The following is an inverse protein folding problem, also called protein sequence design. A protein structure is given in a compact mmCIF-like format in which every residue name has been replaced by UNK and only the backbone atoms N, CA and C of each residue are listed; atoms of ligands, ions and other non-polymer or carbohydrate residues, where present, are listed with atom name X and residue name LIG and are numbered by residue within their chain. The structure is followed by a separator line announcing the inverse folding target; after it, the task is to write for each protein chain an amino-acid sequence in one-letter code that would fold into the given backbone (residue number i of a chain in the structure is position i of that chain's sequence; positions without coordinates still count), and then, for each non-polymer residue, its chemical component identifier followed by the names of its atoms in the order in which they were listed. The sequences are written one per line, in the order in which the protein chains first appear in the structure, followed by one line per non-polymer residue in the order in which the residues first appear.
data_IF_731483560271
#
_entry.id   IF_731483560271
#
_cell.length_a   1.000
_cell.length_b   1.000
_cell.length_c   1.000
_cell.angle_alpha   90.00
_cell.angle_beta   90.00
_cell.angle_gamma   90.00
#
_symmetry.space_group_name_H-M   'P 1'
#
loop_
_entity.id
_entity.type
_entity.pdbx_description
1 polymer ?
#
# COMPACT_ATOMS: atom_id res chain seq x y z
N UNK A 1 -24.00 -8.71 -65.73
CA UNK A 1 -23.52 -7.88 -64.53
C UNK A 1 -22.79 -9.45 -63.76
N UNK A 2 -21.80 -8.39 -63.32
CA UNK A 2 -20.43 -9.47 -62.95
C UNK A 2 -20.07 -9.48 -61.51
N UNK A 3 -20.75 -10.55 -60.65
CA UNK A 3 -19.92 -10.89 -59.31
C UNK A 3 -19.73 -12.82 -59.65
N UNK A 4 -18.89 -12.79 -59.01
CA UNK A 4 -18.22 -14.29 -58.80
C UNK A 4 -17.92 -14.86 -56.85
N UNK A 5 -17.70 -15.99 -56.83
CA UNK A 5 -17.66 -16.64 -55.75
C UNK A 5 -16.22 -16.25 -54.86
N UNK A 6 -15.76 -16.13 -53.66
CA UNK A 6 -16.06 -17.29 -52.76
C UNK A 6 -15.90 -16.52 -51.15
N UNK A 7 -16.02 -16.90 -50.56
CA UNK A 7 -15.72 -18.42 -49.59
C UNK A 7 -16.45 -18.35 -47.81
N UNK A 8 -16.84 -19.93 -47.71
CA UNK A 8 -17.39 -20.05 -46.63
C UNK A 8 -17.17 -21.47 -46.07
N UNK A 9 -16.10 -21.71 -44.43
CA UNK A 9 -16.26 -22.84 -44.55
C UNK A 9 -16.21 -23.56 -42.97
N UNK A 10 -16.61 -24.47 -42.58
CA UNK A 10 -17.15 -25.29 -41.31
C UNK A 10 -17.04 -24.74 -40.15
N UNK A 11 -18.41 -24.66 -39.58
CA UNK A 11 -18.29 -24.68 -38.14
C UNK A 11 -19.07 -26.40 -37.95
N UNK A 12 -18.98 -27.13 -37.15
CA UNK A 12 -19.32 -28.32 -36.86
C UNK A 12 -19.65 -28.29 -35.26
N UNK A 13 -21.30 -28.79 -35.31
CA UNK A 13 -22.30 -28.43 -33.83
C UNK A 13 -22.62 -30.12 -33.27
N UNK A 14 -21.86 -29.48 -32.10
CA UNK A 14 -22.03 -31.32 -31.11
C UNK A 14 -23.13 -30.48 -29.97
N UNK A 15 -24.29 -31.19 -29.32
CA UNK A 15 -24.93 -31.32 -28.48
C UNK A 15 -24.72 -31.49 -27.44
N UNK A 16 -24.54 -30.46 -26.51
CA UNK A 16 -24.83 -30.30 -25.30
C UNK A 16 -26.16 -31.57 -24.86
N UNK A 17 -25.87 -32.63 -23.97
CA UNK A 17 -27.08 -33.04 -23.03
C UNK A 17 -26.73 -32.53 -21.21
N UNK A 18 -28.20 -32.14 -20.87
CA UNK A 18 -28.05 -31.72 -19.68
C UNK A 18 -28.44 -32.99 -18.55
N UNK A 19 -26.99 -32.32 -17.69
CA UNK A 19 -26.93 -33.49 -16.59
C UNK A 19 -26.52 -32.85 -15.48
N UNK A 20 -27.12 -32.61 -14.45
CA UNK A 20 -27.41 -31.70 -13.13
C UNK A 20 -25.79 -31.60 -12.51
N UNK A 21 -25.66 -30.90 -11.79
CA UNK A 21 -24.56 -30.49 -11.00
C UNK A 21 -24.25 -29.15 -10.49
N UNK A 22 -25.30 -29.01 -9.61
CA UNK A 22 -24.88 -27.14 -8.95
C UNK A 22 -23.74 -26.96 -8.08
N UNK A 23 -22.53 -26.32 -8.57
CA UNK A 23 -21.35 -25.51 -8.13
C UNK A 23 -21.55 -24.61 -7.95
N UNK A 24 -22.69 -23.89 -7.58
CA UNK A 24 -22.37 -22.29 -7.12
C UNK A 24 -20.73 -22.44 -5.31
N UNK A 25 -19.82 -22.46 -6.46
CA UNK A 25 -18.58 -21.71 -5.47
C UNK A 25 -18.76 -20.37 -5.72
N UNK A 26 -18.95 -19.66 -5.05
CA UNK A 26 -18.67 -18.17 -5.01
C UNK A 26 -17.54 -17.60 -5.58
N UNK A 27 -16.63 -17.50 -6.28
CA UNK A 27 -15.22 -16.55 -6.65
C UNK A 27 -14.76 -15.55 -5.96
N UNK A 28 -15.05 -15.13 -4.22
CA UNK A 28 -15.68 -13.95 -3.86
C UNK A 28 -14.46 -13.00 -3.31
N UNK A 29 -13.16 -13.28 -4.29
CA UNK A 29 -11.99 -12.58 -3.89
C UNK A 29 -11.48 -12.10 -4.83
N UNK A 30 -12.30 -11.86 -5.90
CA UNK A 30 -11.72 -11.37 -7.47
C UNK A 30 -12.25 -9.87 -7.33
N UNK A 31 -12.78 -9.26 -6.86
CA UNK A 31 -13.32 -8.22 -6.75
C UNK A 31 -12.45 -6.94 -5.91
N UNK A 32 -11.83 -7.12 -5.12
CA UNK A 32 -11.29 -6.00 -4.27
C UNK A 32 -10.28 -5.35 -4.89
N UNK A 33 -9.45 -5.94 -5.97
CA UNK A 33 -8.38 -5.28 -6.70
C UNK A 33 -8.41 -4.48 -7.72
N UNK A 34 -9.80 -4.03 -8.16
CA UNK A 34 -9.96 -2.99 -9.29
C UNK A 34 -9.95 -1.94 -9.09
N UNK A 35 -8.97 -1.49 -9.62
CA UNK A 35 -8.49 -0.07 -9.65
C UNK A 35 -7.91 0.38 -9.02
N UNK A 36 -6.78 -0.21 -8.22
CA UNK A 36 -6.08 0.12 -7.04
C UNK A 36 -4.56 0.73 -7.96
N UNK A 37 -4.82 0.33 -9.45
CA UNK A 37 -3.28 0.79 -10.78
C UNK A 37 -2.78 2.01 -9.73
N UNK A 38 -1.50 2.82 -9.32
CA UNK A 38 -1.05 4.38 -9.40
C UNK A 38 -1.25 5.31 -10.67
N UNK A 39 -1.56 5.77 -11.00
CA UNK A 39 -1.29 6.73 -12.24
C UNK A 39 -1.52 7.90 -11.70
N UNK A 40 -0.10 8.98 -12.30
CA UNK A 40 0.33 10.17 -12.21
C UNK A 40 0.15 10.88 -13.40
N UNK A 41 0.14 12.32 -12.94
CA UNK A 41 0.26 13.54 -13.71
C UNK A 41 1.14 13.19 -14.89
N UNK A 42 2.43 11.95 -14.37
CA UNK A 42 3.67 12.38 -15.76
C UNK A 42 3.07 11.10 -16.18
N UNK A 43 2.06 10.86 -16.97
CA UNK A 43 1.88 9.63 -17.93
C UNK A 43 2.27 8.20 -17.37
N UNK A 44 2.99 8.15 -16.13
CA UNK A 44 3.76 6.83 -15.69
C UNK A 44 2.11 6.09 -14.99
N UNK A 45 2.12 4.94 -15.58
CA UNK A 45 0.74 4.11 -14.71
C UNK A 45 1.41 2.78 -14.17
N UNK A 46 0.96 2.57 -12.88
CA UNK A 46 1.74 1.21 -12.33
C UNK A 46 0.72 0.15 -11.65
N UNK A 47 0.80 -1.14 -12.51
CA UNK A 47 0.14 -1.79 -12.61
C UNK A 47 -0.09 -2.83 -10.93
N UNK A 48 -1.20 -2.65 -10.68
CA UNK A 48 -1.50 -2.88 -8.99
C UNK A 48 -1.70 -4.94 -8.83
N UNK A 49 -0.43 -5.88 -8.77
CA UNK A 49 -0.86 -7.58 -8.75
C UNK A 49 -1.26 -7.88 -7.56
N UNK A 50 -2.28 -8.14 -7.14
CA UNK A 50 -2.24 -8.97 -6.04
C UNK A 50 -1.28 -9.09 -5.07
N UNK A 51 -1.87 -7.83 -3.58
CA UNK A 51 -0.82 -7.77 -2.37
C UNK A 51 -1.90 -8.35 -1.67
N UNK A 52 -1.15 -9.31 -0.30
CA UNK A 52 -1.54 -9.83 0.92
C UNK A 52 -0.98 -8.29 1.86
N UNK A 53 -1.58 -7.31 1.97
CA UNK A 53 -1.33 -6.12 2.68
C UNK A 53 -0.70 -6.79 4.41
N UNK A 54 -1.12 -7.78 4.93
CA UNK A 54 -0.48 -7.50 6.12
C UNK A 54 1.04 -7.68 6.15
N UNK A 55 1.91 -8.07 5.36
CA UNK A 55 3.10 -8.37 5.67
C UNK A 55 3.90 -6.94 5.61
N UNK A 56 2.98 -5.91 5.12
CA UNK A 56 3.62 -4.11 5.49
C UNK A 56 3.82 -4.02 7.31
N UNK A 57 4.37 -3.39 7.82
CA UNK A 57 3.78 -3.57 9.48
C UNK A 57 3.04 -2.79 9.43
N UNK A 58 1.85 -3.08 9.97
CA UNK A 58 0.28 -2.37 10.31
C UNK A 58 0.46 -0.73 10.81
N UNK A 59 1.91 -0.60 11.60
CA UNK A 59 1.78 0.84 12.05
C UNK A 59 3.63 1.12 11.31
N UNK A 60 3.19 1.86 10.93
CA UNK A 60 4.54 3.07 11.04
C UNK A 60 4.52 4.09 11.72
N UNK A 61 6.16 4.34 12.65
CA UNK A 61 6.09 5.44 13.41
C UNK A 61 6.26 6.76 12.63
N UNK A 62 5.34 7.87 13.69
CA UNK A 62 5.40 8.93 13.76
C UNK A 62 7.13 9.78 13.91
N UNK A 63 7.26 11.03 13.06
CA UNK A 63 8.51 11.76 13.03
C UNK A 63 8.20 13.09 13.36
N UNK A 64 8.36 13.56 15.06
CA UNK A 64 8.66 15.13 15.43
C UNK A 64 9.40 16.09 14.68
N UNK A 65 8.71 17.11 14.07
CA UNK A 65 9.85 18.11 13.81
C UNK A 65 10.40 18.54 15.28
N UNK A 66 11.12 19.78 15.45
CA UNK A 66 11.49 20.57 16.25
C UNK A 66 10.69 21.34 17.04
N UNK A 67 10.58 21.28 18.32
CA UNK A 67 9.20 22.09 18.96
C UNK A 67 9.23 22.84 20.09
N UNK A 68 7.86 23.96 20.45
CA UNK A 68 7.56 23.73 21.36
C UNK A 68 6.05 23.86 21.82
N UNK A 69 5.39 23.31 23.12
CA UNK A 69 4.70 22.67 23.88
C UNK A 69 2.85 23.56 22.90
N UNK A 70 1.82 22.75 23.02
CA UNK A 70 0.61 23.33 22.97
C UNK A 70 -0.56 23.90 24.23
N UNK A 71 -1.40 24.37 23.66
CA UNK A 71 -2.21 24.78 24.90
C UNK A 71 -3.90 24.56 24.20
N UNK A 72 -4.60 24.29 24.95
CA UNK A 72 -6.44 23.79 24.95
C UNK A 72 -7.58 24.43 25.11
N UNK A 73 -8.90 24.52 24.96
CA UNK A 73 -10.23 24.77 25.34
C UNK A 73 -10.89 25.41 24.37
N UNK A 74 -12.30 25.57 23.99
CA UNK A 74 -13.06 24.62 24.39
C UNK A 74 -14.46 25.54 23.17
N UNK A 75 -15.63 24.76 23.06
CA UNK A 75 -17.07 25.26 21.98
C UNK A 75 -17.87 24.28 21.53
N UNK A 76 -18.98 24.95 20.74
CA UNK A 76 -19.82 24.08 20.11
C UNK A 76 -19.81 24.36 18.57
N UNK A 77 -20.16 23.72 17.66
CA UNK A 77 -18.59 23.67 16.59
C UNK A 77 -17.70 22.93 17.40
N UNK A 78 -17.55 21.90 17.55
CA UNK A 78 -16.20 20.76 18.54
C UNK A 78 -15.19 20.97 17.53
N UNK A 79 -15.16 21.83 16.44
CA UNK A 79 -13.68 22.13 15.90
C UNK A 79 -12.90 23.18 16.73
N UNK A 80 -11.79 22.85 17.18
CA UNK A 80 -11.01 23.64 17.93
C UNK A 80 -10.04 24.40 17.22
N UNK A 81 -10.40 25.62 17.12
CA UNK A 81 -8.80 26.46 16.72
C UNK A 81 -7.53 25.67 17.12
N UNK A 82 -6.60 25.64 16.04
CA UNK A 82 -5.04 25.37 16.12
C UNK A 82 -4.50 26.78 16.94
N UNK A 83 -4.17 26.58 17.75
CA UNK A 83 -3.63 27.81 18.67
C UNK A 83 -2.01 28.19 18.39
N UNK A 84 -1.01 27.13 17.95
CA UNK A 84 -0.20 26.79 17.60
C UNK A 84 0.16 25.85 16.92
N UNK A 85 0.04 26.55 15.20
CA UNK A 85 0.38 25.54 13.96
C UNK A 85 1.85 25.38 13.86
N UNK A 86 2.99 25.85 14.53
CA UNK A 86 4.09 25.32 14.56
C UNK A 86 4.75 23.95 15.31
N UNK A 87 3.39 23.64 16.23
CA UNK A 87 3.80 22.49 17.75
C UNK A 87 3.21 21.25 16.26
N UNK A 88 3.88 20.11 16.42
CA UNK A 88 3.34 18.70 16.41
C UNK A 88 2.23 18.31 17.57
N UNK A 89 1.49 17.59 16.68
CA UNK A 89 1.21 16.98 14.93
C UNK A 89 1.06 18.24 14.19
N UNK A 90 0.50 19.40 14.28
CA UNK A 90 0.03 20.49 13.53
C UNK A 90 1.08 21.52 12.57
N UNK A 91 2.31 21.22 12.89
CA UNK A 91 3.13 21.35 11.86
C UNK A 91 3.36 20.63 10.24
N UNK A 92 2.89 19.22 10.85
CA UNK A 92 2.82 18.28 9.51
C UNK A 92 1.85 18.93 8.90
N UNK A 93 0.58 19.17 9.43
CA UNK A 93 -0.71 19.61 8.26
C UNK A 93 -0.47 20.72 7.42
N UNK A 94 -1.01 20.49 6.16
CA UNK A 94 -0.33 21.53 4.58
C UNK A 94 -2.03 21.79 4.49
N UNK A 95 -2.07 22.97 3.93
CA UNK A 95 -2.92 23.69 3.46
C UNK A 95 -2.57 23.68 1.87
N UNK A 96 -3.00 23.56 0.94
CA UNK A 96 -2.92 22.80 -0.53
C UNK A 96 -3.85 24.10 -1.47
N UNK A 97 -2.91 25.15 -2.02
CA UNK A 97 -3.52 26.04 -3.00
C UNK A 97 -3.25 25.17 -4.34
N UNK A 98 -4.65 24.86 -4.74
CA UNK A 98 -4.75 24.35 -6.03
C UNK A 98 -5.24 24.92 -7.26
N UNK A 99 -4.46 24.48 -8.49
CA UNK A 99 -5.02 25.46 -9.45
C UNK A 99 -4.62 24.15 -11.27
N UNK A 100 -5.99 23.99 -11.16
CA UNK A 100 -6.72 23.23 -12.19
C UNK A 100 -6.75 23.43 -13.75
N UNK A 101 -6.07 22.82 -14.96
CA UNK A 101 -6.35 23.06 -16.46
C UNK A 101 -7.20 24.07 -16.92
N UNK A 102 -8.67 23.98 -15.99
CA UNK A 102 -9.44 24.67 -16.47
C UNK A 102 -9.61 25.97 -16.36
N UNK A 103 -8.71 26.33 -15.10
CA UNK A 103 -8.62 27.48 -14.20
C UNK A 103 -8.98 27.83 -13.27
N UNK A 104 -9.55 26.58 -12.55
CA UNK A 104 -10.27 26.62 -11.60
C UNK A 104 -9.16 26.79 -10.42
N UNK A 105 -9.24 27.27 -9.38
CA UNK A 105 -8.22 27.73 -7.99
C UNK A 105 -9.33 27.00 -6.94
N UNK A 106 -9.05 26.37 -5.86
CA UNK A 106 -9.62 25.43 -5.20
C UNK A 106 -8.52 25.14 -3.70
N UNK A 107 -8.98 25.07 -3.04
CA UNK A 107 -8.23 24.95 -1.74
C UNK A 107 -8.62 23.53 -1.21
N UNK A 108 -7.29 22.32 -0.25
CA UNK A 108 -7.54 21.44 0.15
C UNK A 108 -6.38 21.34 1.32
N UNK A 109 -6.97 19.98 2.29
CA UNK A 109 -5.78 19.82 3.32
C UNK A 109 -5.02 18.78 2.38
N UNK A 110 -4.21 18.31 3.52
CA UNK A 110 -3.06 17.11 3.33
C UNK A 110 -2.34 16.61 4.40
N UNK A 111 -0.96 15.79 4.72
CA UNK A 111 -0.46 15.83 5.56
C UNK A 111 1.06 15.42 5.08
N UNK A 112 2.11 15.68 5.79
CA UNK A 112 3.34 15.44 5.39
C UNK A 112 3.64 13.64 6.29
N UNK A 113 3.52 12.83 5.07
CA UNK A 113 4.11 11.52 5.88
C UNK A 113 5.68 11.26 4.75
N UNK A 114 6.16 11.88 4.87
CA UNK A 114 7.92 11.89 4.46
C UNK A 114 8.54 13.12 4.58
N UNK A 115 9.93 13.37 4.01
CA UNK A 115 10.52 14.76 4.24
C UNK A 115 9.71 15.24 3.15
N UNK A 116 9.73 14.79 1.88
CA UNK A 116 8.97 15.72 0.69
C UNK A 116 7.62 15.13 -0.08
N UNK A 117 6.69 14.24 0.69
CA UNK A 117 5.83 14.03 0.46
C UNK A 117 4.74 14.02 1.25
N UNK A 118 3.60 14.38 0.49
CA UNK A 118 2.08 14.54 0.88
C UNK A 118 1.49 13.95 0.83
N UNK A 119 0.10 13.34 2.11
CA UNK A 119 -1.03 12.27 1.39
C UNK A 119 -1.96 13.26 1.51
N UNK A 120 -3.23 13.20 0.59
CA UNK A 120 -4.51 14.06 0.35
C UNK A 120 -5.42 13.20 -0.24
N UNK A 121 -6.58 13.58 -0.56
CA UNK A 121 -7.64 13.10 -1.34
C UNK A 121 -7.03 12.75 -3.28
N UNK A 122 -7.91 11.94 -3.65
CA UNK A 122 -7.49 12.07 -5.09
C UNK A 122 -7.71 13.55 -5.86
N UNK A 123 -9.25 13.66 -5.68
CA UNK A 123 -9.65 15.00 -6.03
C UNK A 123 -8.56 15.96 -5.90
N UNK A 124 -8.20 16.03 -5.47
CA UNK A 124 -7.31 17.47 -4.50
C UNK A 124 -6.14 17.49 -5.75
N UNK A 125 -5.53 16.33 -6.16
CA UNK A 125 -4.45 15.95 -7.29
C UNK A 125 -5.29 15.59 -8.97
N UNK A 126 -6.44 14.95 -8.97
CA UNK A 126 -6.73 14.64 -10.85
C UNK A 126 -8.85 15.25 -10.23
N UNK A 127 -9.13 15.74 -10.97
CA UNK A 127 -10.47 16.39 -10.83
C UNK A 127 -11.32 15.72 -12.40
N UNK A 128 -11.75 15.20 -12.95
CA UNK A 128 -12.55 15.35 -13.84
C UNK A 128 -13.23 16.55 -14.53
N UNK A 129 -13.66 16.92 -13.30
CA UNK A 129 -14.85 18.11 -13.44
C UNK A 129 -13.97 19.11 -13.86
N UNK A 130 -12.98 19.52 -13.31
CA UNK A 130 -11.61 20.48 -13.16
C UNK A 130 -11.06 19.97 -15.20
N UNK A 131 -11.14 19.05 -15.62
CA UNK A 131 -10.16 18.75 -16.78
C UNK A 131 -8.84 18.22 -16.48
N UNK A 132 -9.14 17.00 -14.85
CA UNK A 132 -8.00 16.34 -15.25
C UNK A 132 -6.82 16.58 -14.34
N UNK A 133 -5.88 15.99 -14.14
CA UNK A 133 -4.67 16.48 -13.13
C UNK A 133 -4.56 17.82 -12.94
N UNK A 134 -4.04 18.47 -11.78
CA UNK A 134 -4.17 19.83 -10.89
C UNK A 134 -2.80 20.15 -12.20
N UNK A 135 -2.82 21.30 -12.43
CA UNK A 135 -1.48 22.11 -12.87
C UNK A 135 -0.47 22.46 -12.04
N UNK A 136 -1.30 23.53 -10.91
CA UNK A 136 -0.40 23.26 -9.90
C UNK A 136 -0.52 23.25 -8.52
N UNK A 137 0.49 22.49 -7.88
CA UNK A 137 -0.17 22.60 -5.98
C UNK A 137 0.73 23.50 -5.03
N UNK A 138 0.60 24.43 -4.47
CA UNK A 138 1.11 25.07 -3.30
C UNK A 138 0.83 24.21 -2.02
N UNK A 139 2.13 23.88 -1.38
CA UNK A 139 1.65 23.05 -0.20
C UNK A 139 2.44 24.14 0.84
N UNK A 140 1.68 24.49 1.93
CA UNK A 140 1.88 25.26 2.74
C UNK A 140 1.32 24.72 4.18
N UNK A 141 2.75 23.69 5.20
CA UNK A 141 2.92 23.28 6.44
C UNK A 141 2.70 24.46 7.16
N UNK A 142 1.47 23.88 8.44
CA UNK A 142 1.27 24.86 9.67
C UNK A 142 0.61 26.36 9.17
N UNK A 143 -0.46 26.44 8.00
CA UNK A 143 -0.68 27.31 7.59
C UNK A 143 -1.58 28.08 8.14
N UNK A 144 -1.93 29.20 8.47
CA UNK A 144 -3.06 29.62 9.56
C UNK A 144 -3.53 30.76 9.33
N UNK A 145 -4.43 30.93 8.08
CA UNK A 145 -5.31 31.98 7.32
C UNK A 145 -4.53 32.91 6.55
N UNK A 146 -3.52 33.56 7.34
CA UNK A 146 -2.58 34.95 6.48
C UNK A 146 -0.88 34.08 6.69
N UNK A 147 -0.75 33.09 7.82
CA UNK A 147 1.08 33.09 7.80
C UNK A 147 1.21 32.01 6.93
N UNK A 148 2.42 31.45 6.78
CA UNK A 148 2.84 30.14 6.11
C UNK A 148 4.80 29.62 6.85
N UNK A 149 4.55 29.88 8.55
CA UNK A 149 5.50 29.65 9.49
C UNK A 149 6.72 28.85 8.97
N UNK A 150 7.06 27.86 8.17
CA UNK A 150 7.43 26.84 7.20
C UNK A 150 7.97 27.39 5.54
N UNK A 151 7.12 28.20 5.54
CA UNK A 151 7.38 28.39 3.97
C UNK A 151 6.28 27.92 3.16
N UNK A 152 7.03 27.85 1.79
CA UNK A 152 6.14 27.24 0.92
C UNK A 152 6.72 25.61 0.09
N UNK A 153 6.00 25.11 -0.15
CA UNK A 153 6.79 23.95 -1.33
C UNK A 153 5.53 23.57 -2.93
N UNK A 154 6.12 23.10 -3.74
CA UNK A 154 5.39 22.99 -5.08
C UNK A 154 5.47 21.45 -4.93
N UNK A 155 4.12 20.65 -5.64
CA UNK A 155 4.18 19.53 -6.07
C UNK A 155 4.60 19.31 -7.36
N UNK A 156 5.79 18.18 -7.81
CA UNK A 156 6.27 17.89 -8.73
C UNK A 156 5.63 16.74 -9.55
N UNK A 157 5.28 15.84 -8.39
CA UNK A 157 4.53 14.83 -9.36
C UNK A 157 2.97 14.33 -8.22
N UNK A 158 2.41 14.21 -9.34
CA UNK A 158 0.90 14.38 -8.35
C UNK A 158 0.62 12.36 -8.88
N UNK A 159 -0.17 11.78 -7.77
CA UNK A 159 -0.30 10.31 -7.89
C UNK A 159 -1.58 9.99 -7.42
N UNK A 160 -2.22 9.44 -7.73
CA UNK A 160 -4.01 8.74 -7.74
C UNK A 160 -4.15 7.28 -7.79
N UNK A 161 -4.82 6.53 -7.25
CA UNK A 161 -5.34 5.62 -8.21
C UNK A 161 -6.29 5.68 -9.31
N UNK A 162 -5.79 4.53 -10.16
CA UNK A 162 -6.76 4.06 -11.62
C UNK A 162 -8.13 4.28 -11.33
N UNK A 163 -8.92 3.51 -10.12
CA UNK A 163 -10.15 3.98 -9.86
C UNK A 163 -10.56 5.41 -9.50
N UNK A 164 -10.04 6.03 -9.17
CA UNK A 164 -10.10 7.31 -9.09
C UNK A 164 -10.15 8.09 -10.51
N UNK A 165 -8.66 7.90 -11.33
CA UNK A 165 -8.44 8.90 -11.93
C UNK A 165 -9.84 8.57 -13.57
N UNK A 166 -9.72 6.90 -13.45
CA UNK A 166 -10.60 6.72 -14.50
C UNK A 166 -12.10 6.11 -14.55
N UNK A 167 -12.33 6.40 -13.24
CA UNK A 167 -13.74 6.24 -12.39
C UNK A 167 -15.20 6.73 -13.36
N UNK A 168 -16.21 6.15 -13.55
CA UNK A 168 -17.04 6.73 -14.32
C UNK A 168 -18.18 6.76 -13.44
N UNK A 169 -17.87 6.82 -12.17
CA UNK A 169 -18.35 6.73 -10.81
C UNK A 169 -18.43 5.82 -9.76
N UNK A 170 -18.43 4.81 -10.69
CA UNK A 170 -18.62 3.83 -9.43
C UNK A 170 -18.04 3.33 -8.78
N UNK A 171 -16.94 3.44 -8.45
CA UNK A 171 -15.80 2.96 -7.48
C UNK A 171 -15.30 4.39 -6.38
N UNK A 172 -15.35 5.40 -6.81
CA UNK A 172 -14.68 6.85 -7.11
C UNK A 172 -14.23 6.96 -5.60
N UNK A 173 -15.49 6.92 -4.91
CA UNK A 173 -15.23 7.51 -3.38
C UNK A 173 -14.25 7.03 -2.49
N UNK A 174 -13.88 5.27 -2.75
CA UNK A 174 -13.20 4.52 -1.77
C UNK A 174 -11.55 4.56 -2.63
N UNK A 175 -11.51 5.33 -3.64
CA UNK A 175 -10.43 5.43 -4.63
C UNK A 175 -9.64 6.62 -3.89
N UNK A 176 -10.75 8.03 -3.51
CA UNK A 176 -10.46 9.11 -3.48
C UNK A 176 -9.04 9.27 -2.34
N UNK A 177 -8.01 9.19 -2.63
CA UNK A 177 -6.34 9.39 -2.06
C UNK A 177 -5.74 9.53 -3.48
N UNK A 178 -4.76 10.58 -2.94
CA UNK A 178 -3.68 10.71 -3.63
C UNK A 178 -2.65 11.31 -2.30
N UNK A 179 -1.35 11.16 -3.43
CA UNK A 179 0.39 12.14 -3.20
C UNK A 179 0.35 13.44 -3.57
N UNK A 180 1.21 13.56 -3.35
CA UNK A 180 1.90 15.22 -4.06
C UNK A 180 3.64 14.58 -3.59
N UNK A 181 4.30 14.57 -4.37
CA UNK A 181 5.89 14.69 -4.12
C UNK A 181 6.59 16.03 -4.34
N UNK A 182 7.29 17.20 -3.39
CA UNK A 182 7.34 17.69 -3.25
C UNK A 182 8.49 18.32 -3.64
N UNK A 183 8.89 19.30 -4.37
CA UNK A 183 10.11 19.71 -5.36
C UNK A 183 11.00 20.24 -3.72
N UNK A 184 10.98 20.09 -2.62
CA UNK A 184 11.90 20.57 -1.55
C UNK A 184 11.37 19.43 -0.34
N UNK A 185 12.40 18.88 0.52
CA UNK A 185 12.47 18.08 1.98
C UNK A 185 11.99 18.98 3.15
N UNK A 186 10.74 19.80 2.83
CA UNK A 186 10.34 20.61 3.93
C UNK A 186 10.15 19.80 4.72
N UNK A 187 9.51 18.42 5.24
CA UNK A 187 9.05 17.67 6.17
C UNK A 187 10.22 17.69 7.14
N UNK A 188 11.64 17.90 6.72
CA UNK A 188 12.85 17.63 7.94
C UNK A 188 12.43 18.84 8.88
N UNK A 189 11.60 20.18 8.50
CA UNK A 189 11.13 20.83 9.62
C UNK A 189 9.86 20.75 10.58
N UNK A 190 9.15 20.22 10.12
CA UNK A 190 7.53 19.94 10.14
C UNK A 190 7.70 18.94 11.13
N UNK A 191 8.56 17.64 10.66
CA UNK A 191 8.10 16.67 10.84
C UNK A 191 7.31 15.49 10.03
N UNK A 192 7.17 14.58 10.19
CA UNK A 192 5.65 13.98 9.41
C UNK A 192 5.15 13.04 10.34
N UNK A 193 3.93 12.77 9.54
CA UNK A 193 3.08 11.31 10.28
C UNK A 193 3.26 10.07 10.16
N UNK A 194 3.28 9.53 11.41
CA UNK A 194 3.06 7.77 10.98
C UNK A 194 1.78 7.39 9.92
N UNK A 195 1.83 5.85 9.92
CA UNK A 195 0.97 5.37 8.82
C UNK A 195 0.79 3.88 10.05
N UNK A 196 -0.95 4.14 9.95
CA UNK A 196 -1.58 3.12 11.07
C UNK A 196 -2.82 2.32 10.22
N UNK A 197 -2.53 1.26 9.62
CA UNK A 197 -3.39 0.11 8.81
C UNK A 197 -4.65 -0.24 10.12
N UNK A 198 -4.61 -0.51 11.10
CA UNK A 198 -5.57 -0.92 12.31
C UNK A 198 -6.06 0.20 12.97
N UNK A 199 -7.34 0.45 12.43
CA UNK A 199 -8.41 1.05 13.14
C UNK A 199 -10.06 0.29 13.43
N UNK A 200 -10.18 0.37 14.76
CA UNK A 200 -11.72 0.15 15.36
C UNK A 200 -12.58 1.38 15.39
N UNK A 201 -13.91 0.79 15.84
CA UNK A 201 -15.01 2.02 16.14
C UNK A 201 -14.60 2.53 17.51
N UNK A 202 -13.98 1.73 18.78
CA UNK A 202 -13.60 2.17 19.33
C UNK A 202 -12.45 3.08 19.58
N UNK A 203 -11.60 3.70 17.88
CA UNK A 203 -10.45 4.15 18.02
C UNK A 203 -10.92 5.56 18.62
N UNK A 204 -10.26 6.19 19.41
CA UNK A 204 -9.96 7.81 19.07
C UNK A 204 -8.88 8.23 18.11
N UNK A 205 -9.87 9.17 16.97
CA UNK A 205 -9.23 9.80 15.79
C UNK A 205 -9.37 11.36 16.01
N UNK A 206 -8.30 11.78 15.61
CA UNK A 206 -8.32 13.40 15.66
C UNK A 206 -8.30 13.39 13.94
N UNK A 207 -9.43 14.64 13.42
CA UNK A 207 -8.81 15.26 12.30
C UNK A 207 -8.37 16.52 12.28
N UNK A 208 -7.68 17.05 11.73
CA UNK A 208 -7.44 18.33 11.55
C UNK A 208 -6.71 18.87 9.76
N UNK A 209 -7.04 19.61 9.88
CA UNK A 209 -7.50 20.81 8.49
C UNK A 209 -7.91 21.82 7.96
N UNK A 210 -8.00 22.33 6.93
CA UNK A 210 -8.54 23.80 6.56
C UNK A 210 -9.96 23.79 5.99
N UNK A 211 -10.67 23.75 6.64
CA UNK A 211 -12.08 24.15 6.49
C UNK A 211 -12.23 25.29 5.55
N UNK A 212 -13.60 25.08 4.97
CA UNK A 212 -13.69 26.27 3.61
C UNK A 212 -14.32 27.07 4.53
N UNK A 213 -15.16 27.36 5.48
CA UNK A 213 -15.81 27.78 6.57
C UNK A 213 -14.66 28.63 7.41
N UNK A 214 -13.69 28.63 7.58
CA UNK A 214 -12.46 28.78 8.14
C UNK A 214 -11.31 29.52 7.66
N UNK A 215 -11.59 29.93 6.31
CA UNK A 215 -10.73 30.71 5.83
C UNK A 215 -9.16 30.64 5.89
N UNK A 216 -8.79 29.85 5.67
CA UNK A 216 -7.86 28.77 5.78
C UNK A 216 -6.86 28.69 7.07
N UNK A 217 -7.71 29.27 7.99
CA UNK A 217 -6.97 28.66 9.24
C UNK A 217 -7.10 27.50 9.82
N UNK A 218 -6.50 26.79 10.75
CA UNK A 218 -6.36 25.04 10.65
C UNK A 218 -7.39 25.19 11.82
N UNK A 219 -8.15 24.05 12.03
CA UNK A 219 -9.15 23.67 12.74
C UNK A 219 -8.96 22.12 13.35
N UNK A 220 -9.26 21.78 14.43
CA UNK A 220 -8.82 20.14 14.56
C UNK A 220 -10.08 20.02 15.92
N UNK A 221 -10.25 18.48 15.74
CA UNK A 221 -11.46 17.62 15.92
C UNK A 221 -11.42 16.89 16.18
N UNK A 222 -11.20 16.02 17.63
CA UNK A 222 -10.93 14.54 17.74
C UNK A 222 -12.38 13.67 18.63
N UNK A 223 -12.68 12.58 18.30
CA UNK A 223 -13.56 11.47 18.06
C UNK A 223 -13.35 10.38 17.82
N UNK A 224 -14.31 9.21 17.93
CA UNK A 224 -14.43 7.91 17.71
C UNK A 224 -15.30 7.85 16.65
N UNK A 225 -14.80 6.85 15.68
CA UNK A 225 -14.89 6.38 14.26
C UNK A 225 -16.57 6.10 14.74
N UNK A 226 -17.56 6.06 13.77
CA UNK A 226 -19.09 6.04 13.69
C UNK A 226 -19.30 4.43 13.24
N UNK A 227 -18.93 4.28 12.46
CA UNK A 227 -18.61 2.67 11.49
C UNK A 227 -17.64 2.42 10.98
N UNK A 228 -16.96 1.33 10.74
CA UNK A 228 -15.70 1.05 9.45
C UNK A 228 -16.87 0.36 8.87
N UNK A 229 -16.91 0.40 7.38
CA UNK A 229 -16.34 -0.29 6.18
C UNK A 229 -14.86 -1.16 5.81
N UNK A 230 -14.53 -2.12 4.67
CA UNK A 230 -13.71 -2.04 4.65
C UNK A 230 -13.03 -1.34 3.89
N UNK A 231 -13.25 -0.24 3.22
CA UNK A 231 -12.53 0.89 2.20
C UNK A 231 -13.04 2.05 2.99
N UNK A 232 -13.45 2.12 4.07
CA UNK A 232 -13.87 3.59 4.72
C UNK A 232 -14.42 3.40 6.32
N UNK A 233 -13.85 4.25 6.51
CA UNK A 233 -14.85 4.98 8.20
C UNK A 233 -15.71 6.36 7.61
N UNK A 234 -17.00 5.76 8.37
CA UNK A 234 -17.94 6.34 8.38
C UNK A 234 -17.41 7.54 10.08
N UNK A 235 -17.82 8.97 9.99
CA UNK A 235 -17.27 9.72 11.10
C UNK A 235 -18.82 10.81 11.34
N UNK A 236 -18.41 11.56 12.67
CA UNK A 236 -19.30 12.90 12.81
C UNK A 236 -18.58 13.85 13.47
N UNK A 237 -16.99 13.70 13.46
CA UNK A 237 -16.41 14.53 13.00
C UNK A 237 -16.78 15.81 12.02
N UNK A 238 -16.39 16.70 12.80
CA UNK A 238 -17.55 18.41 11.86
C UNK A 238 -16.17 18.38 10.53
N UNK A 239 -16.95 18.71 9.22
CA UNK A 239 -16.67 18.96 8.11
C UNK A 239 -17.22 19.88 7.01
N UNK A 240 -16.29 20.15 6.20
CA UNK A 240 -16.79 21.40 5.33
C UNK A 240 -16.14 21.55 3.84
N UNK A 241 -16.19 21.58 2.52
CA UNK A 241 -15.32 21.74 1.21
C UNK A 241 -14.26 22.15 1.64
N UNK A 242 -13.50 22.16 1.35
CA UNK A 242 -11.83 22.37 1.91
C UNK A 242 -10.73 21.20 2.70
N UNK A 243 -11.72 20.91 3.74
CA UNK A 243 -10.89 19.80 4.40
C UNK A 243 -10.95 18.62 3.78
N UNK A 244 -11.09 18.55 2.57
CA UNK A 244 -10.46 17.35 1.70
C UNK A 244 -8.71 17.24 1.70
N UNK A 245 -8.64 15.51 1.89
CA UNK A 245 -7.44 15.61 1.88
C UNK A 245 -7.02 15.37 3.54
N UNK A 246 -7.78 16.44 4.33
CA UNK A 246 -7.35 16.09 5.68
C UNK A 246 -6.93 14.75 6.63
N UNK A 247 -5.70 14.46 7.18
CA UNK A 247 -5.68 13.19 7.72
C UNK A 247 -6.65 12.76 9.07
N UNK A 248 -6.95 12.10 9.25
CA UNK A 248 -7.32 11.12 10.73
C UNK A 248 -6.35 10.33 11.41
N UNK A 249 -5.98 11.16 12.18
CA UNK A 249 -4.61 10.37 12.59
C UNK A 249 -5.08 9.78 14.33
N UNK A 250 -4.58 8.74 14.65
CA UNK A 250 -4.23 8.33 16.34
C UNK A 250 -3.73 8.84 17.34
N UNK A 251 -3.99 8.86 18.36
CA UNK A 251 -3.38 9.68 19.32
C UNK A 251 -1.55 9.17 19.33
N UNK A 252 -1.07 8.04 18.70
CA UNK A 252 0.04 7.87 18.13
C UNK A 252 0.72 8.75 17.05
N UNK A 253 -0.20 9.73 16.53
CA UNK A 253 0.10 10.46 15.20
C UNK A 253 0.47 9.97 13.87
N UNK A 254 -0.20 8.77 13.74
CA UNK A 254 -0.06 7.85 12.88
C UNK A 254 -1.66 7.72 11.83
N UNK A 255 -1.45 8.56 10.81
CA UNK A 255 -2.65 8.67 9.87
C UNK A 255 -3.14 7.17 9.71
N UNK A 256 -4.89 6.98 9.52
CA UNK A 256 -5.54 5.73 9.64
C UNK A 256 -6.58 6.24 8.45
N UNK A 257 -6.97 7.27 8.20
CA UNK A 257 -7.65 7.56 6.66
C UNK A 257 -7.42 9.03 6.43
N UNK A 258 -7.88 9.32 5.30
CA UNK A 258 -8.18 10.94 4.23
C UNK A 258 -9.73 10.83 4.48
N UNK A 259 -9.78 12.36 4.92
CA UNK A 259 -11.21 13.02 4.80
C UNK A 259 -11.49 13.30 2.89
N UNK A 260 -12.69 12.70 2.45
CA UNK A 260 -12.57 12.78 1.57
C UNK A 260 -14.11 13.50 1.10
N UNK A 261 -15.27 13.18 2.09
CA UNK A 261 -16.36 13.82 1.64
C UNK A 261 -17.58 13.68 2.42
N UNK A 262 -18.85 13.81 1.95
CA UNK A 262 -19.81 13.60 2.85
C UNK A 262 -21.05 12.91 2.36
N UNK A 263 -21.85 12.26 2.82
CA UNK A 263 -23.50 11.67 2.72
C UNK A 263 -24.22 12.63 3.78
N UNK A 264 -25.78 12.41 3.48
CA UNK A 264 -27.13 12.90 4.09
C UNK A 264 -26.97 12.32 5.77
N UNK A 265 -26.20 11.88 6.08
CA UNK A 265 -26.19 10.94 7.50
C UNK A 265 -24.86 11.40 8.25
N UNK A 266 -23.79 11.32 7.29
CA UNK A 266 -22.00 11.23 8.36
C UNK A 266 -20.90 11.75 7.35
N UNK A 267 -20.27 12.30 7.68
CA UNK A 267 -19.02 12.09 7.05
C UNK A 267 -18.06 10.93 6.03
N UNK A 268 -17.49 10.93 5.53
CA UNK A 268 -16.74 9.75 4.89
C UNK A 268 -14.93 9.83 4.53
N UNK A 269 -13.97 8.82 5.22
CA UNK A 269 -12.98 9.20 4.25
C UNK A 269 -12.40 7.42 4.55
N UNK A 270 -11.66 7.90 3.20
CA UNK A 270 -10.97 6.54 2.37
C UNK A 270 -9.85 6.33 3.46
N UNK A 271 -10.27 4.56 4.18
CA UNK A 271 -9.44 4.23 5.27
C UNK A 271 -8.18 3.39 4.94
N UNK A 272 -6.95 4.18 5.37
CA UNK A 272 -5.77 3.62 5.00
C UNK A 272 -5.43 1.65 5.20
N UNK A 273 -6.86 0.96 4.65
CA UNK A 273 -6.22 -0.37 5.17
C UNK A 273 -6.18 -0.98 3.50
N UNK A 274 -6.20 -2.21 3.57
CA UNK A 274 -5.98 -2.96 1.92
C UNK A 274 -4.47 -1.99 1.45
N UNK A 275 -5.23 -2.25 -0.14
CA UNK A 275 -3.83 -1.89 -1.23
C UNK A 275 -3.51 -0.52 -0.89
N UNK A 276 -4.53 0.41 -0.08
CA UNK A 276 -4.43 1.74 0.24
C UNK A 276 -3.42 2.25 1.26
N UNK A 277 -3.18 1.60 2.28
CA UNK A 277 -1.93 1.47 3.39
C UNK A 277 -0.90 1.12 2.66
N UNK A 278 -0.85 0.17 1.36
CA UNK A 278 0.36 0.00 0.53
C UNK A 278 0.86 1.21 -0.44
N UNK A 279 -0.21 1.66 -0.89
CA UNK A 279 0.42 2.82 -1.54
C UNK A 279 0.81 3.98 -0.37
N UNK A 280 -0.14 4.20 0.26
CA UNK A 280 0.32 5.47 1.43
C UNK A 280 2.22 5.24 1.85
N UNK A 281 2.22 3.81 1.55
CA UNK A 281 3.60 2.84 2.12
C UNK A 281 4.38 3.65 1.38
N UNK A 282 4.18 2.97 0.28
CA UNK A 282 5.04 2.98 -1.38
C UNK A 282 5.32 4.64 -1.68
N UNK A 283 4.44 5.78 -1.46
CA UNK A 283 4.59 7.09 -1.72
C UNK A 283 5.52 7.41 -0.37
N UNK A 284 5.30 7.20 1.43
CA UNK A 284 6.46 7.90 1.72
C UNK A 284 7.79 7.26 1.72
N UNK A 285 7.85 6.11 0.86
CA UNK A 285 9.12 5.38 0.57
C UNK A 285 9.81 5.32 -0.33
N UNK A 286 8.97 6.24 -1.22
CA UNK A 286 9.82 6.76 -2.94
C UNK A 286 9.62 5.26 -3.20
N UNK A 287 8.90 3.84 -3.38
CA UNK A 287 8.68 3.01 -3.55
C UNK A 287 8.14 2.71 -5.04
N UNK A 288 8.56 1.87 -6.15
CA UNK A 288 7.84 1.60 -7.40
C UNK A 288 6.33 0.77 -6.84
N UNK A 289 5.30 1.11 -6.48
CA UNK A 289 3.67 0.44 -6.71
C UNK A 289 3.75 -0.48 -7.14
N UNK A 290 4.00 -0.62 -8.82
CA UNK A 290 3.69 -1.62 -9.92
C UNK A 290 5.07 -3.03 -9.32
N UNK A 291 6.53 -2.28 -9.24
CA UNK A 291 7.66 -3.35 -8.87
C UNK A 291 7.97 -3.84 -7.48
N UNK A 292 6.91 -4.47 -7.04
CA UNK A 292 6.87 -5.03 -5.46
C UNK A 292 8.36 -5.12 -5.24
N UNK A 293 8.67 -4.29 -4.32
CA UNK A 293 10.22 -3.86 -4.33
C UNK A 293 10.20 -4.30 -2.88
N UNK A 294 11.53 -5.29 -2.88
CA UNK A 294 11.95 -6.03 -1.55
C UNK A 294 12.38 -7.55 -2.36
N UNK A 295 11.69 -8.14 -1.34
CA UNK A 295 12.47 -9.78 -1.69
C UNK A 295 11.06 -10.48 -1.98
N UNK A 296 11.00 -10.79 -3.65
CA UNK A 296 9.72 -11.55 -4.13
C UNK A 296 9.98 -13.33 -4.06
N UNK A 297 9.26 -14.06 -4.07
CA UNK A 297 9.86 -15.41 -3.88
C UNK A 297 8.25 -16.50 -4.60
N UNK A 298 8.56 -17.64 -5.03
CA UNK A 298 7.47 -18.70 -5.42
C UNK A 298 7.52 -19.92 -5.15
N UNK A 299 6.59 -20.38 -4.52
CA UNK A 299 6.63 -22.23 -4.28
C UNK A 299 6.30 -22.85 -5.44
N UNK A 300 7.12 -23.69 -5.44
CA UNK A 300 6.05 -24.57 -6.60
C UNK A 300 6.06 -26.11 -5.39
N UNK A 301 4.74 -26.44 -5.18
CA UNK A 301 4.16 -27.28 -4.30
C UNK A 301 3.85 -28.62 -4.91
N UNK A 302 4.17 -29.70 -4.58
CA UNK A 302 3.29 -31.27 -4.79
C UNK A 302 1.97 -30.85 -5.07
N UNK A 303 1.50 -31.20 -6.06
CA UNK A 303 0.31 -31.54 -6.20
C UNK A 303 -0.64 -29.85 -6.68
N UNK A 304 -0.27 -28.75 -6.47
CA UNK A 304 -0.77 -27.50 -6.80
C UNK A 304 0.17 -26.77 -7.51
N UNK A 305 1.36 -26.92 -7.87
CA UNK A 305 2.86 -26.67 -9.22
C UNK A 305 3.22 -25.16 -7.84
N UNK A 306 3.33 -24.56 -9.14
CA UNK A 306 3.94 -22.75 -8.94
C UNK A 306 2.54 -22.01 -8.12
N UNK A 307 3.24 -22.02 -6.55
CA UNK A 307 2.14 -20.61 -6.37
C UNK A 307 2.21 -19.52 -6.54
N UNK A 308 0.94 -18.61 -6.26
CA UNK A 308 1.09 -17.10 -6.15
C UNK A 308 2.38 -16.49 -6.13
N UNK A 309 2.82 -15.55 -6.61
CA UNK A 309 4.32 -14.95 -6.38
C UNK A 309 3.57 -14.40 -4.75
N UNK A 310 4.55 -14.11 -3.98
CA UNK A 310 4.75 -13.82 -2.25
C UNK A 310 5.98 -12.60 -2.35
N UNK A 311 6.07 -11.86 -1.41
CA UNK A 311 6.56 -11.04 -0.91
C UNK A 311 6.94 -10.88 0.40
N UNK A 312 8.27 -10.31 1.11
CA UNK A 312 8.63 -9.84 2.18
C UNK A 312 7.97 -9.94 3.74
N UNK A 313 7.92 -11.44 3.70
CA UNK A 313 7.47 -12.05 4.74
C UNK A 313 5.94 -12.78 4.51
N UNK A 314 5.75 -12.91 3.47
CA UNK A 314 4.42 -13.54 3.13
C UNK A 314 4.31 -15.26 3.13
N UNK A 315 3.95 -15.99 3.13
CA UNK A 315 3.71 -17.50 3.06
C UNK A 315 3.87 -17.92 1.83
N UNK A 316 4.98 -18.70 1.36
CA UNK A 316 4.90 -19.40 0.20
C UNK A 316 4.32 -20.88 0.32
N UNK A 317 4.22 -21.45 -0.63
CA UNK A 317 3.90 -23.03 0.29
C UNK A 317 2.51 -23.20 0.55
N UNK A 318 2.21 -24.00 1.87
CA UNK A 318 1.15 -24.51 2.61
C UNK A 318 1.23 -24.96 3.95
N UNK A 319 0.94 -24.34 5.11
CA UNK A 319 0.74 -24.97 6.33
C UNK A 319 -0.32 -25.95 6.18
N UNK A 320 -0.48 -27.09 7.00
CA UNK A 320 -2.15 -28.14 6.87
C UNK A 320 -2.16 -28.33 6.54
N UNK A 321 -1.48 -28.61 5.06
CA UNK A 321 -2.31 -29.12 4.30
C UNK A 321 -1.51 -30.53 3.82
N UNK A 322 -0.33 -30.82 4.62
CA UNK A 322 0.52 -31.83 4.20
C UNK A 322 1.18 -31.86 3.06
N UNK A 323 1.19 -31.01 2.27
CA UNK A 323 2.21 -31.15 0.92
C UNK A 323 3.44 -30.57 1.33
N UNK A 324 4.35 -31.12 -0.08
CA UNK A 324 5.64 -30.47 0.00
C UNK A 324 6.34 -29.28 -0.74
N UNK A 325 6.99 -28.52 -0.19
CA UNK A 325 7.78 -27.98 -1.69
C UNK A 325 8.61 -28.67 -2.16
N UNK A 326 8.95 -28.55 -4.15
CA UNK A 326 9.60 -29.43 -4.70
C UNK A 326 10.87 -27.81 -5.44
N UNK A 327 10.47 -27.03 -5.04
CA UNK A 327 11.45 -25.96 -5.87
C UNK A 327 10.64 -24.88 -5.04
N UNK A 328 11.97 -23.80 -5.29
CA UNK A 328 11.59 -22.41 -5.29
C UNK A 328 12.02 -21.19 -6.70
N UNK A 329 11.76 -20.16 -6.44
CA UNK A 329 12.45 -19.37 -6.87
C UNK A 329 12.18 -17.97 -6.71
N UNK A 330 13.14 -17.03 -6.54
CA UNK A 330 13.53 -15.77 -5.86
C UNK A 330 14.58 -14.68 -6.42
N UNK A 331 13.48 -13.36 -6.25
CA UNK A 331 13.37 -12.09 -6.84
C UNK A 331 13.92 -11.12 -5.86
N UNK A 332 15.04 -10.25 -6.19
CA UNK A 332 15.22 -8.79 -5.37
C UNK A 332 15.11 -7.48 -6.24
N UNK A 333 14.19 -6.80 -6.51
CA UNK A 333 13.54 -5.88 -6.86
C UNK A 333 13.79 -4.68 -6.03
N UNK A 334 14.14 -3.47 -6.80
CA UNK A 334 14.03 -1.73 -5.98
C UNK A 334 15.53 -1.69 -5.57
N UNK A 335 16.49 -2.95 -5.58
CA UNK A 335 17.96 -2.92 -4.90
C UNK A 335 18.75 -2.83 -5.62
N UNK A 336 20.25 -2.40 -5.56
CA UNK A 336 20.99 -2.88 -6.35
C UNK A 336 22.17 -3.60 -5.41
N UNK A 337 22.10 -5.03 -6.25
CA UNK A 337 22.80 -6.26 -5.99
C UNK A 337 22.23 -7.32 -6.35
N UNK A 338 21.89 -8.47 -5.81
CA UNK A 338 21.25 -9.63 -5.61
C UNK A 338 20.61 -10.64 -4.84
N UNK A 339 19.97 -11.74 -4.72
CA UNK A 339 20.13 -12.98 -3.96
C UNK A 339 20.13 -13.92 -4.76
N UNK A 340 21.35 -15.17 -3.62
CA UNK A 340 21.21 -15.92 -4.16
C UNK A 340 20.87 -16.97 -2.82
N UNK A 341 20.55 -18.51 -3.34
CA UNK A 341 19.87 -19.51 -2.66
C UNK A 341 19.93 -20.81 -3.17
N UNK A 342 19.90 -21.57 -2.35
CA UNK A 342 20.09 -23.03 -2.45
C UNK A 342 19.44 -24.01 -1.55
N UNK A 343 18.65 -25.19 -1.81
CA UNK A 343 17.88 -25.96 -1.57
C UNK A 343 18.65 -27.66 -1.30
N UNK A 344 18.09 -27.76 -0.46
CA UNK A 344 18.73 -29.11 -0.16
C UNK A 344 17.61 -30.23 -0.29
N UNK A 345 17.65 -31.35 -1.28
CA UNK A 345 16.70 -32.24 -1.91
C UNK A 345 16.52 -33.56 -1.07
N UNK A 346 15.49 -34.11 -1.39
CA UNK A 346 15.64 -35.57 -0.86
C UNK A 346 16.39 -36.64 -1.60
N UNK A 347 17.30 -37.49 -1.19
CA UNK A 347 18.14 -38.25 -1.83
C UNK A 347 19.05 -37.44 -2.71
N UNK A 348 19.88 -36.02 -2.68
CA UNK A 348 20.12 -35.60 -3.47
C UNK A 348 21.42 -34.42 -2.74
N UNK A 349 20.57 -34.06 -1.60
CA UNK A 349 21.76 -33.02 -0.59
C UNK A 349 21.41 -32.03 -1.20
N UNK A 350 22.54 -30.50 -0.85
CA UNK A 350 22.09 -29.39 -1.42
C UNK A 350 22.74 -29.52 -2.83
N UNK A 351 22.05 -27.80 -3.47
CA UNK A 351 22.01 -28.20 -4.66
C UNK A 351 23.34 -27.43 -4.54
N UNK A 352 23.41 -26.55 -6.27
CA UNK A 352 23.90 -25.91 -6.66
C UNK A 352 23.44 -24.25 -6.00
N UNK A 353 24.10 -23.72 -5.89
CA UNK A 353 23.70 -21.79 -5.81
C UNK A 353 22.75 -21.28 -6.99
N UNK A 354 21.91 -20.94 -7.44
CA UNK A 354 21.18 -20.33 -8.04
C UNK A 354 20.92 -18.95 -7.76
N UNK A 355 20.74 -18.21 -8.91
CA UNK A 355 20.63 -15.96 -8.39
C UNK A 355 19.02 -15.71 -8.71
N UNK A 356 18.50 -14.24 -8.38
CA UNK A 356 17.74 -14.01 -9.28
C UNK A 356 16.55 -14.61 -10.20
N UNK A 357 15.60 -15.10 -9.99
CA UNK A 357 14.50 -15.96 -10.96
C UNK A 357 14.73 -17.14 -11.12
N UNK A 358 16.02 -17.42 -11.00
CA UNK A 358 16.81 -18.73 -11.11
C UNK A 358 15.34 -19.91 -10.22
N UNK A 359 15.67 -21.13 -10.40
CA UNK A 359 14.59 -22.09 -9.92
C UNK A 359 15.92 -22.76 -9.05
N UNK A 360 15.20 -23.01 -7.98
CA UNK A 360 16.27 -24.03 -6.88
C UNK A 360 14.91 -25.23 -6.84
N UNK A 361 15.55 -26.38 -6.39
CA UNK A 361 14.70 -27.47 -6.44
C UNK A 361 14.44 -28.30 -7.93
N UNK A 362 12.97 -28.76 -7.77
CA UNK A 362 12.92 -30.14 -8.95
C UNK A 362 11.28 -29.69 -9.21
N UNK A 363 11.16 -29.41 -10.52
CA UNK A 363 9.78 -29.21 -10.74
C UNK A 363 9.07 -30.91 -11.47
N UNK A 364 8.14 -31.19 -10.89
CA UNK A 364 7.67 -32.60 -11.74
C UNK A 364 7.70 -33.92 -11.16
N UNK A 365 9.43 -33.89 -10.58
CA UNK A 365 9.80 -34.96 -10.14
C UNK A 365 9.54 -35.91 -8.74
N UNK A 366 8.47 -35.07 -8.13
CA UNK A 366 8.55 -35.65 -6.87
C UNK A 366 8.89 -35.44 -5.99
N UNK A 367 9.83 -34.53 -5.29
CA UNK A 367 11.30 -34.72 -4.67
C UNK A 367 10.65 -33.41 -3.59
N UNK A 368 11.01 -33.98 -2.35
CA UNK A 368 10.97 -32.76 -1.15
C UNK A 368 12.31 -31.96 -1.19
N UNK A 369 12.24 -30.40 -0.81
CA UNK A 369 12.97 -29.71 -0.33
C UNK A 369 12.53 -29.93 1.10
N UNK A 370 14.10 -30.39 1.76
CA UNK A 370 14.20 -30.36 3.40
C UNK A 370 14.67 -28.98 3.95
N UNK A 371 15.54 -28.44 3.37
CA UNK A 371 16.09 -27.02 4.17
C UNK A 371 16.43 -26.30 2.57
N UNK A 372 16.48 -24.69 3.07
CA UNK A 372 17.04 -23.76 2.24
C UNK A 372 17.96 -23.62 3.02
N UNK A 373 19.17 -22.35 2.12
CA UNK A 373 19.52 -21.29 2.28
C UNK A 373 20.24 -19.91 1.01
N UNK A 374 19.34 -18.83 1.91
CA UNK A 374 19.76 -17.83 0.82
C UNK A 374 19.93 -16.71 1.32
N UNK A 375 21.63 -15.62 0.59
CA UNK A 375 22.55 -14.80 1.14
C UNK A 375 21.99 -13.58 -0.20
N UNK A 376 21.97 -12.19 0.38
CA UNK A 376 22.16 -11.14 -0.48
C UNK A 376 23.70 -10.72 -1.00
N UNK A 377 23.44 -10.74 -2.88
CA UNK A 377 25.00 -10.33 -3.10
C UNK A 377 24.84 -8.60 -3.56
N UNK A 378 25.86 -8.28 -3.58
CA UNK A 378 26.22 -6.75 -4.31
C UNK A 378 25.98 -5.87 -2.60
N UNK A 379 25.37 -4.60 -3.06
CA UNK A 379 25.18 -3.37 -2.76
C UNK A 379 24.09 -3.82 -1.42
N UNK A 380 23.24 -4.21 -1.92
CA UNK A 380 22.51 -4.36 -0.55
C UNK A 380 22.87 -5.47 0.25
N UNK A 381 23.98 -6.17 0.12
CA UNK A 381 24.36 -7.20 1.19
C UNK A 381 24.90 -6.30 2.29
N UNK A 382 25.11 -4.88 1.84
CA UNK A 382 25.85 -4.51 2.80
C UNK A 382 25.68 -3.40 3.99
N UNK A 383 23.74 -3.18 3.45
CA UNK A 383 22.53 -2.35 4.10
C UNK A 383 21.72 -2.97 4.75
N UNK A 384 21.36 -4.04 4.53
CA UNK A 384 20.45 -4.93 4.80
C UNK A 384 20.73 -6.44 5.05
N UNK A 385 20.03 -7.42 5.73
CA UNK A 385 20.06 -8.84 6.29
C UNK A 385 19.08 -9.57 5.45
N UNK A 386 19.29 -10.54 5.11
CA UNK A 386 17.95 -11.28 4.45
C UNK A 386 17.59 -12.83 5.70
N UNK A 387 16.53 -12.47 5.98
CA UNK A 387 15.88 -13.30 7.28
C UNK A 387 14.74 -14.48 6.70
N UNK A 388 14.94 -15.44 7.35
CA UNK A 388 13.89 -16.73 6.41
C UNK A 388 13.54 -17.48 7.01
N UNK A 389 12.49 -18.50 7.15
CA UNK A 389 12.13 -19.42 8.21
C UNK A 389 11.35 -20.53 7.40
N UNK A 390 11.22 -21.72 7.78
CA UNK A 390 10.39 -23.01 7.30
C UNK A 390 9.55 -23.10 7.98
N UNK A 391 8.18 -23.52 7.25
CA UNK A 391 7.48 -24.77 8.12
C UNK A 391 8.04 -26.37 7.59
N UNK A 392 7.89 -27.03 8.57
CA UNK A 392 8.42 -28.22 8.36
C UNK A 392 7.44 -29.42 9.01
N UNK A 393 7.40 -30.37 8.19
CA UNK A 393 7.14 -31.68 8.88
C UNK A 393 6.86 -31.90 10.28
N UNK A 394 5.58 -32.04 10.86
CA UNK A 394 5.78 -32.23 12.44
C UNK A 394 6.74 -31.27 13.32
N UNK A 395 7.16 -30.38 13.24
CA UNK A 395 7.65 -29.53 13.15
C UNK A 395 7.46 -27.96 13.44
N UNK A 396 6.66 -27.50 12.63
CA UNK A 396 5.92 -26.58 12.59
C UNK A 396 6.72 -25.49 12.33
N UNK A 397 6.78 -23.91 12.13
CA UNK A 397 7.73 -23.06 12.17
C UNK A 397 8.91 -23.15 12.72
N UNK A 398 9.99 -23.13 11.98
CA UNK A 398 11.02 -23.36 12.82
C UNK A 398 11.72 -21.71 12.84
N UNK A 399 12.82 -21.35 14.01
CA UNK A 399 13.35 -19.96 13.96
C UNK A 399 13.61 -19.37 12.42
N UNK A 400 13.20 -17.70 13.28
CA UNK A 400 13.98 -17.30 11.51
C UNK A 400 15.79 -17.39 11.89
N UNK A 401 16.46 -17.66 10.58
CA UNK A 401 17.86 -17.73 10.18
C UNK A 401 18.01 -16.53 9.08
N UNK A 402 19.18 -15.87 9.50
CA UNK A 402 19.78 -15.31 8.45
C UNK A 402 21.32 -15.35 7.28
N UNK A 403 20.99 -14.95 6.44
CA UNK A 403 22.39 -14.53 5.46
C UNK A 403 23.42 -15.63 5.01
N UNK A 404 22.63 -17.08 4.86
CA UNK A 404 23.63 -18.26 4.62
C UNK A 404 23.06 -19.37 5.22
N UNK A 405 22.01 -19.30 6.60
CA UNK A 405 22.23 -19.97 7.45
C UNK A 405 21.15 -20.91 6.87
N UNK A 406 21.65 -22.24 7.42
CA UNK A 406 20.27 -23.15 6.85
C UNK A 406 18.85 -23.51 7.51
N UNK A 407 17.67 -22.74 7.13
CA UNK A 407 16.19 -23.18 7.36
C UNK A 407 16.03 -24.63 7.14
N UNK A 408 14.78 -25.06 7.80
CA UNK A 408 14.61 -26.45 7.70
C UNK A 408 15.01 -27.62 8.51
N UNK A 409 15.27 -28.70 7.68
CA UNK A 409 16.24 -29.95 8.41
C UNK A 409 16.85 -30.56 7.25
N UNK A 410 18.23 -31.13 7.31
CA UNK A 410 19.15 -32.13 6.63
C UNK A 410 19.02 -33.50 7.19
N UNK A 411 18.48 -34.33 6.15
CA UNK A 411 19.20 -35.80 7.02
C UNK A 411 17.81 -36.38 7.68
N UNK A 412 16.87 -35.69 8.10
CA UNK A 412 15.87 -35.83 8.70
C UNK A 412 14.35 -36.73 8.48
N UNK A 413 14.61 -36.96 6.99
CA UNK A 413 13.39 -37.00 5.81
C UNK A 413 12.30 -36.29 6.09
N UNK A 414 12.11 -35.31 6.60
CA UNK A 414 11.15 -34.07 6.96
C UNK A 414 10.90 -33.00 5.29
N UNK A 415 10.01 -33.07 5.09
CA UNK A 415 9.32 -32.01 4.15
C UNK A 415 9.65 -30.92 4.55
N UNK A 416 9.61 -29.86 3.81
CA UNK A 416 9.30 -28.30 4.07
C UNK A 416 8.25 -28.46 3.15
N UNK A 417 7.31 -27.32 4.23
CA UNK A 417 5.78 -27.36 3.46
C UNK A 417 5.21 -25.84 3.01
N UNK A 418 6.06 -25.10 4.37
CA UNK A 418 6.07 -23.61 3.45
C UNK A 418 7.20 -22.82 4.06
N UNK A 419 7.28 -21.33 3.21
CA UNK A 419 8.82 -20.38 3.73
C UNK A 419 8.13 -19.03 3.79
N UNK A 420 8.70 -18.39 4.64
CA UNK A 420 9.17 -17.04 4.52
C UNK A 420 10.06 -16.19 4.47
N UNK A 421 10.09 -15.04 3.84
CA UNK A 421 11.23 -14.56 3.23
C UNK A 421 11.39 -12.82 3.89
N UNK A 422 12.11 -12.21 4.40
CA UNK A 422 12.20 -10.60 4.28
C UNK A 422 13.62 -10.06 4.21
N UNK A 423 13.81 -8.77 4.27
CA UNK A 423 14.89 -8.07 4.18
C UNK A 423 14.00 -7.01 5.55
N UNK A 424 15.34 -7.54 6.45
CA UNK A 424 15.69 -6.17 7.19
C UNK A 424 16.90 -5.18 7.21
N UNK A 425 16.84 -4.17 7.29
CA UNK A 425 17.90 -2.86 7.29
C UNK A 425 18.91 -3.66 8.67
N UNK A 426 19.80 -3.44 8.63
CA UNK A 426 21.61 -2.84 9.62
C UNK A 426 20.83 -2.05 10.38
#
# INVERSE_FOLDING_TARGET
MKKWKKLLGKGFIVCCLLVGGIAIGENAQAEENIGFDVVTNTGEIYAFDDINVEQIPSEVPAVAGELPEPRTIFGSDNRIKVGNTTSYPYSTIVYLSITFPNGARTQGSGSMIAEDVVLTAGHCVYSKKYGGWAKSIEVIPGYNGSTAPFGKAYGTKFSTTSGWANSDGKYSNEHDIGSIKLNTKIGKKTGYLGLNSSVTTSTNVTLTGFHGDKNGVMYTQSGTVSSIADTFLYHRLDSTPGSSGSPMYTNSRQVVAVNAGENSSNNFAPRLSGNKYYLAYCWRYGLDASKKTGINYEAHSQDLGWTKNKANGETAGSTGKALQMEAITISLNGYSGGVQYRTHLASTGWTGWTSNTGISGTVGQKRRMEAIQIKLTGAIANTHHIEYRAHVKDKGWLPWVRNGQSAGTTGEARRMEAIQIRLIKK
#
